data_IF_227340687069
#
_entry.id   IF_227340687069
#
_cell.length_a   1.000
_cell.length_b   1.000
_cell.length_c   1.000
_cell.angle_alpha   90.00
_cell.angle_beta   90.00
_cell.angle_gamma   90.00
#
_symmetry.space_group_name_H-M   'P 1'
#
loop_
_entity.id
_entity.type
_entity.pdbx_description
1 polymer ?
#
# COMPACT_ATOMS: atom_id res chain seq x y z
N UNK A 1 19.74 1.20 -25.75
CA UNK A 1 19.40 1.45 -24.57
C UNK A 1 20.55 1.03 -23.12
N UNK A 2 20.29 1.38 -21.95
CA UNK A 2 21.40 0.68 -20.27
C UNK A 2 20.19 -0.43 -20.35
N UNK A 3 20.88 -1.65 -20.70
CA UNK A 3 20.20 -2.63 -20.18
C UNK A 3 20.16 -2.86 -18.33
N UNK A 4 21.02 -2.66 -18.34
CA UNK A 4 20.87 -2.18 -16.77
C UNK A 4 19.97 -1.83 -16.17
N UNK A 5 19.72 -0.45 -16.79
CA UNK A 5 18.48 0.27 -15.96
C UNK A 5 17.50 -0.30 -15.98
N UNK A 6 16.86 -0.68 -17.33
CA UNK A 6 15.63 -1.22 -17.65
C UNK A 6 15.32 -2.44 -17.12
N UNK A 7 16.57 -3.57 -17.10
CA UNK A 7 16.04 -4.48 -15.76
C UNK A 7 15.84 -4.71 -14.70
N UNK A 8 16.57 -3.14 -14.00
CA UNK A 8 16.15 -2.43 -13.11
C UNK A 8 14.98 -2.03 -12.27
N UNK A 9 14.58 -2.00 -13.45
CA UNK A 9 12.92 -0.84 -13.43
C UNK A 9 12.04 -2.04 -14.01
N UNK A 10 11.81 -3.49 -14.58
CA UNK A 10 11.66 -4.34 -15.32
C UNK A 10 10.82 -4.96 -13.63
N UNK A 11 12.31 -5.08 -12.76
CA UNK A 11 12.00 -5.93 -11.67
C UNK A 11 11.74 -5.62 -10.48
N UNK A 12 11.97 -4.09 -10.42
CA UNK A 12 11.34 -2.98 -9.24
C UNK A 12 9.67 -3.08 -9.46
N UNK A 13 9.49 -3.09 -10.82
CA UNK A 13 8.00 -2.54 -11.43
C UNK A 13 7.41 -4.01 -10.79
N UNK A 14 7.96 -5.01 -11.32
CA UNK A 14 7.14 -6.51 -11.27
C UNK A 14 7.19 -7.14 -9.66
N UNK A 15 7.75 -6.43 -8.43
CA UNK A 15 7.75 -6.77 -7.15
C UNK A 15 7.40 -5.29 -6.80
N UNK A 16 6.72 -4.32 -7.44
CA UNK A 16 6.56 -3.37 -6.72
C UNK A 16 5.01 -3.07 -6.70
N UNK A 17 4.25 -4.10 -6.91
CA UNK A 17 2.89 -4.03 -6.74
C UNK A 17 1.98 -3.02 -7.72
N UNK A 18 3.01 -2.80 -8.88
CA UNK A 18 2.42 -1.64 -10.24
C UNK A 18 1.83 -3.27 -10.70
N UNK A 19 0.74 -3.03 -11.51
CA UNK A 19 0.08 -3.80 -12.76
C UNK A 19 1.12 -3.73 -13.80
N UNK A 20 0.67 -5.38 -14.41
CA UNK A 20 1.26 -5.76 -15.97
C UNK A 20 1.18 -4.64 -16.93
N UNK A 21 -0.16 -3.96 -17.10
CA UNK A 21 -0.29 -2.96 -17.67
C UNK A 21 0.52 -2.13 -17.74
N UNK A 22 0.03 -1.16 -16.41
CA UNK A 22 1.11 -0.28 -15.95
C UNK A 22 2.86 -0.15 -16.53
N UNK A 23 3.12 -1.76 -16.07
CA UNK A 23 4.46 -1.78 -16.18
C UNK A 23 4.83 -1.85 -17.64
N UNK A 24 4.07 -2.73 -18.53
CA UNK A 24 4.35 -2.48 -20.15
C UNK A 24 4.51 -1.05 -20.49
N UNK A 25 3.30 -0.36 -19.95
CA UNK A 25 2.94 0.83 -20.64
C UNK A 25 4.26 1.98 -20.26
N UNK A 26 4.59 2.05 -19.12
CA UNK A 26 6.16 2.63 -18.30
C UNK A 26 6.97 2.01 -19.08
N UNK A 27 7.73 0.79 -19.27
CA UNK A 27 8.72 0.35 -20.32
C UNK A 27 8.44 1.01 -21.43
N UNK A 28 7.87 0.32 -22.47
CA UNK A 28 7.44 0.97 -23.63
C UNK A 28 7.55 2.44 -24.06
N UNK A 29 6.91 2.78 -23.04
CA UNK A 29 6.80 4.71 -23.29
C UNK A 29 8.50 5.15 -23.03
N UNK A 30 9.40 4.88 -21.93
CA UNK A 30 10.51 5.27 -21.29
C UNK A 30 11.82 4.83 -22.32
N UNK A 31 11.33 3.37 -23.05
CA UNK A 31 12.66 2.66 -23.63
C UNK A 31 12.44 2.57 -25.27
N UNK A 32 10.81 2.50 -25.54
CA UNK A 32 10.84 2.37 -27.23
C UNK A 32 10.73 1.08 -27.49
N UNK A 33 10.32 0.07 -26.74
CA UNK A 33 10.38 -1.34 -26.66
C UNK A 33 8.97 -2.09 -26.61
N UNK A 34 9.21 -2.81 -27.95
CA UNK A 34 8.22 -3.68 -27.93
C UNK A 34 7.44 -4.27 -26.89
N UNK A 35 5.97 -4.65 -27.00
CA UNK A 35 5.24 -5.74 -25.86
C UNK A 35 6.03 -6.92 -26.04
N UNK A 36 6.16 -7.06 -27.22
CA UNK A 36 6.78 -8.63 -27.42
C UNK A 36 7.91 -8.72 -26.39
N UNK A 37 9.13 -7.74 -26.72
CA UNK A 37 10.62 -7.78 -25.77
C UNK A 37 10.37 -7.40 -24.52
N UNK A 38 9.19 -6.44 -24.10
CA UNK A 38 9.20 -6.85 -22.34
C UNK A 38 8.59 -7.90 -21.89
N UNK A 39 7.69 -9.15 -22.77
CA UNK A 39 7.57 -10.50 -22.35
C UNK A 39 8.44 -11.18 -22.03
N UNK A 40 9.29 -11.19 -23.68
CA UNK A 40 10.59 -12.04 -23.42
C UNK A 40 11.62 -11.62 -22.25
N UNK A 41 11.66 -10.53 -21.58
CA UNK A 41 12.25 -10.05 -20.39
C UNK A 41 11.88 -10.63 -19.23
N UNK A 42 10.13 -10.57 -19.22
CA UNK A 42 9.64 -11.00 -17.81
C UNK A 42 9.93 -12.93 -17.99
N UNK A 43 9.70 -13.17 -18.76
CA UNK A 43 9.65 -15.34 -19.12
C UNK A 43 11.49 -15.41 -18.77
N UNK A 44 12.22 -14.73 -19.26
CA UNK A 44 13.98 -14.85 -18.62
C UNK A 44 13.93 -14.85 -17.32
N UNK A 45 13.03 -13.66 -16.54
CA UNK A 45 13.42 -13.48 -15.33
C UNK A 45 12.57 -14.85 -14.09
N UNK A 46 12.02 -16.05 -15.19
CA UNK A 46 11.56 -16.75 -14.32
C UNK A 46 10.68 -16.87 -13.17
N UNK A 47 9.90 -15.82 -12.61
CA UNK A 47 8.31 -15.34 -11.91
C UNK A 47 7.96 -16.58 -11.72
N UNK A 48 7.43 -16.64 -10.44
CA UNK A 48 6.78 -17.25 -10.38
C UNK A 48 5.12 -16.80 -10.65
N UNK A 49 4.28 -18.19 -11.34
CA UNK A 49 3.07 -18.36 -11.88
C UNK A 49 1.90 -18.10 -10.32
N UNK A 50 0.89 -17.93 -11.33
CA UNK A 50 -0.51 -17.29 -10.17
C UNK A 50 -0.61 -19.26 -9.37
N UNK A 51 -0.63 -19.04 -8.20
CA UNK A 51 -0.82 -20.28 -7.44
C UNK A 51 -2.38 -21.03 -7.38
N UNK A 52 -2.61 -21.85 -8.00
CA UNK A 52 -4.27 -23.18 -8.14
C UNK A 52 -5.23 -22.24 -7.01
N UNK A 53 -4.57 -22.05 -5.60
CA UNK A 53 -5.15 -21.93 -4.09
C UNK A 53 -4.27 -20.86 -3.68
N UNK A 54 -5.04 -20.12 -2.84
CA UNK A 54 -4.35 -19.12 -1.64
C UNK A 54 -5.28 -19.65 -0.17
N UNK A 55 -4.38 -19.92 0.49
CA UNK A 55 -4.64 -20.15 1.99
C UNK A 55 -4.82 -19.33 2.59
N UNK A 56 -5.69 -18.13 2.19
CA UNK A 56 -6.37 -16.84 3.34
C UNK A 56 -6.07 -16.89 4.87
N UNK A 57 -6.79 -17.94 5.20
CA UNK A 57 -6.48 -18.24 6.91
C UNK A 57 -4.99 -18.13 7.44
N UNK A 58 -3.85 -18.61 6.47
CA UNK A 58 -2.74 -18.16 6.65
C UNK A 58 -2.29 -16.40 6.64
N UNK A 59 -3.07 -16.09 5.99
CA UNK A 59 -3.17 -14.19 6.43
C UNK A 59 -4.06 -13.81 7.28
N UNK A 60 -5.53 -14.55 7.57
CA UNK A 60 -6.21 -14.59 8.40
C UNK A 60 -5.62 -14.06 9.96
N UNK A 61 -4.74 -15.54 10.31
CA UNK A 61 -3.69 -16.01 11.40
C UNK A 61 -2.28 -15.41 11.31
N UNK A 62 -2.53 -14.20 10.92
CA UNK A 62 -0.76 -13.65 10.71
C UNK A 62 -0.44 -13.27 12.05
N UNK A 63 0.95 -12.76 12.29
CA UNK A 63 1.55 -12.75 13.88
C UNK A 63 0.96 -11.85 14.43
N UNK A 64 0.83 -10.35 13.91
CA UNK A 64 0.26 -8.92 14.39
C UNK A 64 -0.90 -9.74 14.76
N UNK A 65 -1.53 -10.53 14.70
CA UNK A 65 -2.91 -11.36 15.58
C UNK A 65 -2.74 -11.56 17.02
N UNK A 66 -1.60 -11.57 17.32
CA UNK A 66 -1.27 -12.26 18.47
C UNK A 66 -0.45 -11.45 19.47
N UNK A 67 0.18 -10.15 18.33
CA UNK A 67 1.37 -8.93 19.16
C UNK A 67 0.71 -7.38 19.03
N UNK A 68 0.06 -7.48 18.51
CA UNK A 68 -0.56 -5.78 18.59
C UNK A 68 -2.08 -6.03 19.32
N UNK A 69 -1.83 -4.57 19.70
CA UNK A 69 -3.82 -4.33 20.86
C UNK A 69 -4.31 -4.25 19.55
N UNK A 70 -5.87 -5.03 19.75
CA UNK A 70 -6.84 -5.37 18.89
C UNK A 70 -7.89 -4.46 18.99
N UNK A 71 -8.43 -3.76 18.62
CA UNK A 71 -9.66 -2.94 17.89
C UNK A 71 -11.09 -3.81 18.18
N UNK A 72 -10.95 -4.19 19.47
CA UNK A 72 -12.06 -4.74 19.19
C UNK A 72 -13.80 -4.84 18.45
N UNK A 73 -13.92 -5.20 17.77
CA UNK A 73 -14.74 -5.43 16.26
C UNK A 73 -15.59 -6.67 16.00
N UNK A 74 -17.03 -6.84 16.10
CA UNK A 74 -17.45 -8.10 15.43
C UNK A 74 -16.94 -8.26 14.20
N UNK A 75 -15.87 -9.55 14.01
CA UNK A 75 -15.74 -10.11 12.45
C UNK A 75 -14.79 -9.18 11.58
N UNK A 76 -14.19 -7.76 12.42
CA UNK A 76 -13.12 -7.19 11.60
C UNK A 76 -11.88 -7.97 12.29
N UNK A 77 -10.74 -8.11 11.58
CA UNK A 77 -9.39 -7.79 12.71
C UNK A 77 -9.02 -6.29 12.37
N UNK A 78 -8.89 -5.59 13.21
CA UNK A 78 -8.11 -4.02 13.33
C UNK A 78 -7.40 -3.95 14.54
N UNK A 79 -6.19 -3.61 14.30
CA UNK A 79 -4.98 -3.77 15.52
C UNK A 79 -3.98 -2.28 15.20
N UNK A 80 -3.60 -2.28 15.98
CA UNK A 80 -3.11 -0.97 16.61
C UNK A 80 -1.57 -0.85 17.40
N UNK A 81 -0.57 -0.48 17.25
CA UNK A 81 0.92 -0.76 18.03
C UNK A 81 1.08 0.71 18.14
N UNK A 82 1.23 1.56 19.28
CA UNK A 82 1.82 2.39 19.67
C UNK A 82 3.53 2.35 19.74
N UNK A 83 4.08 3.55 19.28
CA UNK A 83 5.71 3.66 19.86
C UNK A 83 5.92 2.59 18.78
N UNK A 84 5.44 2.63 17.57
CA UNK A 84 6.22 1.88 16.40
C UNK A 84 7.68 2.39 16.20
N UNK A 85 7.00 3.75 15.55
CA UNK A 85 8.11 4.36 15.33
C UNK A 85 8.37 5.56 16.26
N UNK A 86 9.92 5.49 16.39
CA UNK A 86 10.17 6.53 17.49
C UNK A 86 10.38 7.75 16.68
N UNK A 87 9.94 8.81 17.01
CA UNK A 87 10.18 10.23 17.01
C UNK A 87 10.81 10.96 15.69
N UNK A 88 12.57 10.44 16.26
CA UNK A 88 13.66 10.28 15.35
C UNK A 88 13.41 9.85 13.91
N UNK A 89 12.69 8.32 13.61
CA UNK A 89 12.45 7.64 12.50
C UNK A 89 11.57 8.54 11.74
N UNK A 90 10.34 8.71 12.77
CA UNK A 90 9.19 10.08 11.99
C UNK A 90 9.80 11.22 11.33
N UNK A 91 10.66 11.63 12.24
CA UNK A 91 10.75 12.86 11.43
C UNK A 91 11.99 12.95 10.31
N UNK A 92 12.49 11.97 10.51
CA UNK A 92 13.91 11.51 9.30
C UNK A 92 12.99 11.26 7.60
N UNK A 93 11.72 10.28 8.30
CA UNK A 93 10.95 10.04 7.21
C UNK A 93 9.98 11.19 6.54
N UNK A 94 9.61 11.98 7.03
CA UNK A 94 8.90 13.24 6.68
C UNK A 94 9.92 14.10 6.17
N UNK A 95 11.26 13.91 6.78
CA UNK A 95 12.54 14.78 5.52
C UNK A 95 12.50 14.12 4.29
N UNK A 96 12.60 13.18 4.09
CA UNK A 96 13.12 12.12 3.16
C UNK A 96 11.65 12.23 2.31
N UNK A 97 10.53 12.01 2.48
CA UNK A 97 9.00 12.39 1.79
C UNK A 97 8.80 13.90 1.28
N UNK A 98 9.52 14.85 1.99
CA UNK A 98 9.36 16.10 1.10
C UNK A 98 10.03 16.56 0.21
N UNK A 99 10.90 16.09 -0.23
CA UNK A 99 11.87 16.03 -1.23
C UNK A 99 11.57 15.22 -2.39
N UNK A 100 10.69 14.49 -2.39
CA UNK A 100 10.13 13.39 -3.74
C UNK A 100 8.34 13.46 -3.67
N UNK A 101 7.76 14.29 -2.96
CA UNK A 101 6.40 14.59 -2.79
C UNK A 101 5.49 15.59 -4.74
N UNK A 102 4.66 14.27 -4.84
CA UNK A 102 3.84 14.59 -6.35
C UNK A 102 2.71 14.61 -5.77
N UNK A 103 1.83 15.22 -6.43
CA UNK A 103 -0.09 15.09 -6.55
C UNK A 103 -0.54 13.19 -6.61
N UNK A 104 -1.27 12.90 -5.45
CA UNK A 104 -1.48 11.70 -5.39
C UNK A 104 -2.73 11.37 -6.33
N UNK A 105 -2.60 10.47 -6.98
CA UNK A 105 -3.61 9.61 -8.08
C UNK A 105 -4.59 8.98 -7.56
N UNK A 106 -5.72 8.69 -7.82
CA UNK A 106 -6.78 7.61 -8.37
C UNK A 106 -6.71 6.71 -9.26
N UNK A 107 -6.40 5.44 -9.09
CA UNK A 107 -7.05 4.62 -9.87
C UNK A 107 -7.80 4.49 -10.62
N UNK A 108 -7.73 3.89 -12.32
CA UNK A 108 -9.42 3.81 -12.53
C UNK A 108 -9.47 2.33 -13.53
N UNK A 109 -10.53 2.34 -14.51
CA UNK A 109 -10.75 0.67 -15.00
C UNK A 109 -9.49 -0.12 -16.30
N UNK A 110 -8.59 1.34 -16.51
CA UNK A 110 -7.81 1.17 -17.78
C UNK A 110 -6.17 1.03 -16.72
N UNK A 111 -6.12 1.20 -15.76
CA UNK A 111 -5.12 1.39 -15.19
C UNK A 111 -4.09 2.83 -15.38
N UNK A 112 -5.34 3.92 -15.82
CA UNK A 112 -4.37 4.84 -15.56
C UNK A 112 -4.89 5.80 -14.30
N UNK A 113 -3.40 6.34 -13.94
CA UNK A 113 -3.79 7.51 -12.67
C UNK A 113 -4.03 8.70 -12.89
N UNK A 114 -5.30 9.47 -12.28
CA UNK A 114 -5.35 10.62 -12.76
C UNK A 114 -5.57 11.30 -11.47
N UNK A 115 -5.59 12.67 -11.77
CA UNK A 115 -5.37 13.53 -9.96
C UNK A 115 -7.25 13.66 -10.28
N UNK A 116 -7.57 13.37 -8.98
CA UNK A 116 -8.81 13.47 -9.04
C UNK A 116 -9.53 14.48 -7.61
N UNK A 117 -10.70 14.89 -7.43
CA UNK A 117 -11.10 15.66 -6.57
C UNK A 117 -11.70 14.65 -5.33
N UNK A 118 -11.43 13.32 -5.74
CA UNK A 118 -11.58 11.91 -4.77
C UNK A 118 -10.41 11.87 -3.79
N UNK A 119 -9.26 12.79 -4.18
CA UNK A 119 -8.20 12.48 -3.13
C UNK A 119 -7.24 13.35 -3.53
N UNK A 120 -6.87 14.42 -2.83
CA UNK A 120 -6.45 15.68 -2.64
C UNK A 120 -5.19 16.05 -2.17
N UNK A 121 -4.11 14.79 -1.48
CA UNK A 121 -2.96 14.58 -0.59
C UNK A 121 -2.26 14.78 -2.14
N UNK A 122 -0.85 14.96 -1.50
CA UNK A 122 0.38 14.04 -2.13
C UNK A 122 0.69 13.24 -1.92
N UNK A 123 1.83 12.17 -2.61
CA UNK A 123 2.15 11.02 -2.53
C UNK A 123 3.71 11.07 -2.90
N UNK A 124 4.33 10.29 -1.96
CA UNK A 124 5.63 9.85 -2.16
C UNK A 124 5.91 8.06 -2.52
N UNK A 125 6.22 6.94 -3.44
CA UNK A 125 6.56 6.18 -3.14
C UNK A 125 7.90 5.79 -2.95
N UNK A 126 7.96 5.31 -1.51
CA UNK A 126 9.40 4.78 -0.86
C UNK A 126 9.51 3.19 -1.55
N UNK A 127 10.38 3.07 -2.79
CA UNK A 127 10.98 2.35 -3.48
C UNK A 127 12.38 1.16 -2.58
N UNK A 128 11.93 0.37 -2.11
CA UNK A 128 13.22 -0.56 -1.56
C UNK A 128 14.29 -0.18 -1.92
N UNK A 129 14.98 0.01 -3.03
CA UNK A 129 16.10 0.23 -3.08
C UNK A 129 16.97 1.48 -3.42
N UNK A 130 15.62 2.22 -3.40
CA UNK A 130 16.57 4.07 -3.52
C UNK A 130 16.95 4.74 -2.27
N UNK A 131 16.41 3.85 -1.02
CA UNK A 131 17.50 4.68 0.30
C UNK A 131 17.19 3.17 1.45
N UNK A 132 18.65 3.48 1.91
CA UNK A 132 18.29 1.89 2.79
C UNK A 132 17.16 2.07 4.17
N UNK A 133 17.16 3.17 4.58
CA UNK A 133 15.90 3.92 5.47
C UNK A 133 14.66 2.72 4.87
N UNK A 134 14.24 2.84 3.66
CA UNK A 134 13.27 2.66 3.22
C UNK A 134 13.26 1.09 3.00
N UNK A 135 14.23 0.18 3.38
CA UNK A 135 14.18 -1.32 3.43
C UNK A 135 14.17 -1.37 4.72
N UNK A 136 14.80 -0.46 5.34
CA UNK A 136 14.82 -1.08 7.18
C UNK A 136 13.61 -0.82 7.50
N UNK A 137 12.48 0.13 7.25
CA UNK A 137 11.62 0.24 7.69
C UNK A 137 10.20 -0.94 7.03
N UNK A 138 10.37 -0.94 5.60
CA UNK A 138 9.88 -2.26 4.74
C UNK A 138 10.03 -3.35 5.73
N UNK A 139 11.44 -3.92 6.19
CA UNK A 139 11.57 -5.45 6.69
C UNK A 139 11.22 -4.73 8.23
N UNK A 140 11.13 -3.93 8.89
CA UNK A 140 10.41 -4.02 10.30
C UNK A 140 9.21 -4.05 10.27
N UNK A 141 8.32 -3.68 9.03
CA UNK A 141 7.17 -3.74 9.07
C UNK A 141 6.67 -5.34 8.56
N UNK A 142 7.34 -5.77 7.98
CA UNK A 142 7.27 -7.27 7.57
C UNK A 142 7.46 -8.20 8.64
N UNK A 143 8.19 -7.96 9.49
CA UNK A 143 8.72 -8.73 11.08
C UNK A 143 7.37 -8.64 11.53
N UNK A 144 7.05 -7.38 11.94
CA UNK A 144 6.11 -6.90 12.68
C UNK A 144 4.79 -7.67 12.46
N UNK A 145 4.51 -7.67 10.84
CA UNK A 145 2.95 -8.27 10.51
C UNK A 145 3.04 -9.69 10.32
N UNK A 146 4.51 -10.21 10.23
CA UNK A 146 5.06 -11.66 9.85
C UNK A 146 4.39 -11.75 8.70
N UNK A 147 4.68 -11.13 7.66
CA UNK A 147 4.50 -11.57 6.10
C UNK A 147 5.95 -11.51 5.25
N UNK A 148 5.96 -12.60 4.76
CA UNK A 148 6.93 -12.48 3.46
C UNK A 148 7.11 -10.93 2.93
N UNK A 149 8.17 -10.39 2.53
CA UNK A 149 8.55 -8.82 2.61
C UNK A 149 7.50 -8.52 0.75
N UNK A 150 8.28 -9.19 0.06
CA UNK A 150 7.34 -9.50 -1.30
C UNK A 150 6.39 -9.67 -1.79
N UNK A 151 5.27 -9.82 -0.61
CA UNK A 151 4.26 -9.92 -0.42
C UNK A 151 3.79 -8.12 -0.41
N UNK A 152 4.25 -7.18 0.33
CA UNK A 152 3.72 -6.17 0.09
C UNK A 152 3.97 -5.29 -1.08
N UNK A 153 3.50 -4.28 -1.16
CA UNK A 153 3.61 -3.25 -2.25
C UNK A 153 4.21 -2.70 -1.94
N UNK A 154 5.23 -1.63 -2.81
CA UNK A 154 5.75 -0.16 -2.45
C UNK A 154 5.25 0.47 -1.52
N UNK A 155 5.74 1.18 -0.36
CA UNK A 155 5.40 1.61 0.39
C UNK A 155 5.07 3.04 -0.05
N UNK A 156 3.58 3.40 0.20
CA UNK A 156 3.35 5.00 -0.09
C UNK A 156 3.47 5.94 1.02
N UNK A 157 3.92 6.63 0.71
CA UNK A 157 3.85 7.81 1.41
C UNK A 157 3.16 9.42 1.32
N UNK A 158 2.12 9.68 2.26
CA UNK A 158 1.04 10.54 2.22
C UNK A 158 1.18 12.09 3.09
N UNK A 159 0.48 13.00 2.12
CA UNK A 159 1.00 14.36 3.32
C UNK A 159 -0.39 14.80 2.44
N UNK A 160 -1.46 15.50 3.41
CA UNK A 160 -2.87 15.98 3.36
C UNK A 160 -2.03 17.24 4.45
N UNK A 161 -2.17 18.47 3.70
CA UNK A 161 -2.38 19.80 4.22
C UNK A 161 -3.98 20.16 4.84
N UNK A 162 -3.86 21.21 5.43
CA UNK A 162 -5.64 21.47 6.16
C UNK A 162 -6.40 21.56 5.23
N UNK A 163 -7.56 20.27 5.20
CA UNK A 163 -8.62 20.35 4.44
C UNK A 163 -8.33 19.41 2.91
N UNK A 164 -7.35 18.87 3.02
CA UNK A 164 -7.18 17.64 2.05
C UNK A 164 -7.73 16.47 2.59
N UNK A 165 -8.35 15.27 1.71
CA UNK A 165 -8.67 14.58 2.12
C UNK A 165 -8.93 13.22 1.26
N UNK A 166 -9.56 12.33 1.65
CA UNK A 166 -9.56 10.67 0.75
C UNK A 166 -10.76 9.99 0.99
N UNK A 167 -11.45 10.47 0.14
CA UNK A 167 -12.85 9.93 0.47
C UNK A 167 -13.18 8.63 0.59
N UNK A 168 -14.52 8.04 1.54
CA UNK A 168 -14.63 6.81 1.21
C UNK A 168 -13.82 5.84 0.17
N UNK A 169 -13.61 4.42 0.95
CA UNK A 169 -13.03 3.78 -0.10
C UNK A 169 -12.76 2.31 0.85
N UNK A 170 -12.31 1.30 0.00
CA UNK A 170 -12.20 0.02 0.17
C UNK A 170 -10.18 -0.26 -0.24
N UNK A 171 -9.46 -0.71 0.53
CA UNK A 171 -8.02 -0.89 -0.06
C UNK A 171 -8.16 -2.46 -1.17
N UNK A 172 -8.50 -2.70 -1.21
CA UNK A 172 -9.22 -4.51 -2.14
C UNK A 172 -9.84 -3.68 -2.90
N UNK A 173 -9.27 -4.53 -4.19
CA UNK A 173 -10.04 -4.63 -5.44
C UNK A 173 -11.21 -5.19 -5.75
N UNK A 174 -12.48 -4.44 -5.75
CA UNK A 174 -13.60 -5.13 -5.55
C UNK A 174 -13.55 -6.31 -6.54
N UNK A 175 -14.22 -7.56 -6.47
CA UNK A 175 -14.32 -8.96 -7.28
C UNK A 175 -14.90 -8.88 -8.80
N UNK A 176 -16.13 -7.76 -8.81
CA UNK A 176 -16.94 -8.00 -9.68
C UNK A 176 -16.53 -6.55 -10.58
N UNK A 177 -15.54 -5.96 -10.61
CA UNK A 177 -14.96 -5.20 -11.49
C UNK A 177 -13.81 -5.14 -12.45
N UNK A 178 -13.51 -4.68 -13.36
CA UNK A 178 -12.05 -4.62 -14.15
C UNK A 178 -10.84 -4.49 -13.38
N UNK A 179 -10.86 -3.27 -12.45
CA UNK A 179 -9.80 -3.21 -11.59
C UNK A 179 -9.56 -4.57 -11.44
N UNK A 180 -10.27 -5.27 -10.52
CA UNK A 180 -9.49 -6.68 -9.80
C UNK A 180 -8.85 -7.43 -11.05
N UNK A 181 -9.46 -7.31 -12.23
CA UNK A 181 -9.06 -8.08 -13.33
C UNK A 181 -7.35 -7.65 -13.62
N UNK A 182 -7.13 -6.52 -13.50
CA UNK A 182 -5.90 -5.56 -14.29
C UNK A 182 -5.05 -6.00 -12.90
N UNK A 183 -5.56 -5.13 -11.20
CA UNK A 183 -4.35 -4.88 -9.78
C UNK A 183 -4.43 -6.51 -9.54
N UNK A 184 -5.09 -7.56 -9.68
CA UNK A 184 -4.71 -8.65 -8.95
C UNK A 184 -4.57 -9.68 -9.88
N UNK A 185 -3.97 -9.49 -11.35
CA UNK A 185 -3.02 -10.29 -12.17
C UNK A 185 -1.90 -10.63 -11.40
N UNK A 186 -0.93 -10.13 -11.12
CA UNK A 186 0.69 -10.52 -10.70
C UNK A 186 1.01 -10.64 -8.84
N UNK A 187 -0.41 -10.18 -8.17
CA UNK A 187 -0.04 -9.84 -7.00
C UNK A 187 -1.41 -10.95 -6.32
N UNK A 188 -2.37 -10.91 -6.81
CA UNK A 188 -3.76 -11.46 -6.91
C UNK A 188 -4.30 -9.80 -5.32
N UNK A 189 -5.35 -10.65 -4.18
CA UNK A 189 -6.13 -9.51 -4.17
C UNK A 189 -5.20 -8.93 -2.50
N UNK A 190 -5.33 -8.03 -2.08
CA UNK A 190 -5.13 -7.05 -1.05
C UNK A 190 -5.13 -7.93 0.08
N UNK A 191 -4.71 -8.43 1.08
CA UNK A 191 -5.42 -8.84 1.88
C UNK A 191 -5.00 -8.09 3.35
N UNK A 192 -3.97 -7.67 3.95
CA UNK A 192 -3.97 -6.64 4.54
C UNK A 192 -3.00 -5.20 4.22
N UNK A 193 -3.79 -4.19 5.08
CA UNK A 193 -3.31 -2.64 5.03
C UNK A 193 -2.65 -2.26 6.43
N UNK A 194 -1.26 -2.13 6.24
CA UNK A 194 -0.25 -1.11 7.58
C UNK A 194 -0.12 -0.11 7.16
N UNK A 195 -0.72 1.16 7.95
CA UNK A 195 -1.01 2.58 8.18
C UNK A 195 0.02 2.98 9.00
N UNK A 196 0.69 3.82 9.17
CA UNK A 196 1.69 4.38 10.23
C UNK A 196 1.31 6.05 10.57
N UNK A 197 0.98 6.49 11.44
CA UNK A 197 0.95 7.55 11.06
C UNK A 197 2.46 8.37 11.82
N UNK A 198 3.08 9.52 11.05
CA UNK A 198 4.61 10.62 10.96
C UNK A 198 4.20 11.39 11.91
N UNK A 199 3.07 12.00 12.25
CA UNK A 199 3.02 12.96 13.35
C UNK A 199 1.41 13.23 13.94
N UNK A 200 1.65 14.11 15.07
CA UNK A 200 0.46 14.04 15.86
C UNK A 200 -0.37 15.35 15.03
N UNK A 201 -2.00 15.18 14.80
CA UNK A 201 -2.89 16.16 13.97
C UNK A 201 -3.82 16.68 15.47
N UNK A 202 -3.59 18.18 15.48
CA UNK A 202 -4.27 18.67 16.71
C UNK A 202 -6.06 18.63 17.09
N UNK A 203 -6.34 18.34 15.48
CA UNK A 203 -7.75 18.35 14.68
C UNK A 203 -7.94 18.14 13.47
N UNK A 204 -9.00 17.14 13.46
CA UNK A 204 -9.05 16.40 12.11
C UNK A 204 -7.98 15.83 11.73
N UNK A 205 -7.85 15.35 10.55
CA UNK A 205 -6.97 13.78 10.20
C UNK A 205 -7.09 12.61 10.17
N UNK A 206 -8.63 12.40 11.04
CA UNK A 206 -8.77 11.06 11.49
C UNK A 206 -8.72 9.85 10.24
N UNK A 207 -8.23 8.80 10.57
CA UNK A 207 -8.81 7.78 9.72
C UNK A 207 -10.34 7.28 9.94
N UNK A 208 -11.54 7.25 9.41
CA UNK A 208 -12.91 6.59 9.97
C UNK A 208 -12.68 5.59 9.08
N UNK A 209 -13.52 4.19 10.18
CA UNK A 209 -14.06 3.42 9.41
C UNK A 209 -15.76 3.69 9.68
N UNK A 210 -16.27 4.02 8.37
CA UNK A 210 -18.04 4.22 8.35
C UNK A 210 -18.45 3.20 9.33
N UNK A 211 -18.51 2.10 8.51
CA UNK A 211 -19.46 0.94 8.66
C UNK A 211 -19.10 0.13 10.16
N UNK A 212 -18.21 0.67 10.74
CA UNK A 212 -17.75 0.32 12.69
C UNK A 212 -18.15 1.43 13.42
N UNK A 213 -18.46 2.62 12.82
CA UNK A 213 -18.36 4.44 13.17
C UNK A 213 -17.32 4.07 14.58
N UNK A 214 -16.01 3.75 13.90
CA UNK A 214 -14.30 3.70 14.73
C UNK A 214 -13.64 4.94 13.82
N UNK A 215 -13.13 5.93 14.96
CA UNK A 215 -12.52 7.05 14.64
C UNK A 215 -11.17 6.52 15.55
N UNK A 216 -9.94 6.81 14.36
CA UNK A 216 -8.56 6.57 14.59
C UNK A 216 -7.73 8.30 15.02
N UNK A 217 -7.42 8.69 15.46
CA UNK A 217 -7.27 9.49 15.29
C UNK A 217 -5.13 9.66 15.03
N UNK A 218 -4.50 10.77 14.52
CA UNK A 218 -3.46 10.64 14.31
C UNK A 218 -2.45 10.83 15.69
N UNK A 219 -1.68 9.78 15.72
CA UNK A 219 -0.53 9.57 16.62
C UNK A 219 0.64 9.40 16.43
N UNK A 220 1.79 10.27 16.60
CA UNK A 220 3.12 9.73 15.47
C UNK A 220 3.37 8.53 16.23
N UNK A 221 3.91 7.93 15.92
CA UNK A 221 4.98 6.48 15.36
C UNK A 221 3.31 5.66 15.29
N UNK A 222 2.38 5.80 15.95
CA UNK A 222 0.98 4.39 15.62
C UNK A 222 0.78 4.14 14.36
N UNK A 223 1.33 2.52 14.61
CA UNK A 223 1.06 2.09 13.11
C UNK A 223 -0.45 1.10 13.51
N UNK A 224 -1.03 1.35 12.97
CA UNK A 224 -3.06 1.13 12.34
C UNK A 224 -2.42 -0.26 11.09
N UNK A 225 -3.33 -1.51 11.78
CA UNK A 225 -3.59 -2.54 10.56
C UNK A 225 -5.09 -3.42 10.65
N UNK A 226 -5.17 -3.32 9.25
CA UNK A 226 -6.39 -3.85 9.18
C UNK A 226 -6.78 -5.07 7.98
N UNK A 227 -7.45 -5.89 8.20
CA UNK A 227 -7.37 -7.49 7.38
C UNK A 227 -8.48 -6.91 6.39
N UNK A 228 -8.42 -6.54 5.07
CA UNK A 228 -9.39 -6.19 4.38
C UNK A 228 -10.28 -7.37 3.62
N UNK A 229 -9.78 -8.57 3.79
CA UNK A 229 -10.74 -10.04 3.64
C UNK A 229 -10.43 -10.90 5.01
N UNK A 230 -11.98 -11.61 4.48
CA UNK A 230 -12.45 -12.38 5.80
C UNK A 230 -11.73 -14.03 5.53
N UNK A 231 -11.72 -14.17 6.73
CA UNK A 231 -10.75 -15.84 6.40
C UNK A 231 -10.88 -16.97 5.38
N UNK A 232 -12.00 -16.62 4.73
CA UNK A 232 -11.98 -17.77 3.32
C UNK A 232 -11.52 -17.07 1.71
N UNK A 233 -10.80 -15.20 2.15
CA UNK A 233 -10.67 -14.66 1.14
C UNK A 233 -11.47 -13.73 0.46
N UNK A 234 -13.10 -13.41 0.81
CA UNK A 234 -13.97 -12.94 0.41
C UNK A 234 -13.89 -11.13 1.17
N UNK A 235 -13.80 -9.80 0.35
CA UNK A 235 -13.56 -8.89 0.87
C UNK A 235 -14.55 -8.62 2.22
N UNK A 236 -13.58 -7.85 3.27
CA UNK A 236 -14.84 -7.14 4.05
C UNK A 236 -15.38 -5.66 3.97
N UNK A 237 -16.62 -6.02 3.66
CA UNK A 237 -16.80 -4.32 3.22
C UNK A 237 -17.06 -3.39 4.35
N UNK A 238 -16.91 -3.77 5.76
CA UNK A 238 -16.64 -3.39 7.05
C UNK A 238 -15.67 -2.31 7.49
N UNK A 239 -14.84 -2.76 6.18
CA UNK A 239 -13.18 -2.03 6.24
C UNK A 239 -13.21 -0.41 5.43
N UNK A 240 -14.50 -0.23 4.59
CA UNK A 240 -14.66 1.35 4.13
C UNK A 240 -14.39 2.17 4.99
N UNK A 241 -12.97 2.64 4.32
CA UNK A 241 -12.66 4.11 5.14
C UNK A 241 -12.47 5.08 4.85
N UNK A 242 -12.12 6.15 5.30
CA UNK A 242 -11.97 7.29 4.84
C UNK A 242 -10.68 8.45 5.77
N UNK A 243 -10.02 9.19 5.02
CA UNK A 243 -9.00 10.18 6.00
C UNK A 243 -9.80 11.37 5.63
N UNK A 244 -10.47 11.98 7.01
CA UNK A 244 -11.14 13.02 7.35
C UNK A 244 -9.96 14.26 7.02
N UNK A 245 -10.13 15.64 6.88
CA UNK A 245 -8.86 16.49 6.34
C UNK A 245 -8.88 16.65 7.61
N UNK A 246 -7.55 17.22 8.07
CA UNK A 246 -6.72 18.24 8.60
C UNK A 246 -7.66 19.34 8.77
N UNK A 247 -7.72 19.65 9.89
CA UNK A 247 -8.31 21.37 10.61
C UNK A 247 -6.77 22.22 10.60
N UNK A 248 -5.83 21.60 11.18
CA UNK A 248 -4.77 22.63 11.58
C UNK A 248 -3.61 21.79 11.50
N UNK A 249 -2.51 22.00 10.90
CA UNK A 249 -1.05 21.55 10.56
C UNK A 249 -1.27 20.29 9.12
N UNK A 250 0.25 19.87 8.93
CA UNK A 250 -0.07 18.60 8.18
C UNK A 250 -0.14 17.21 8.60
N UNK A 251 -0.63 16.51 8.34
CA UNK A 251 -0.80 15.05 7.88
C UNK A 251 0.23 14.25 7.25
N UNK A 252 0.55 13.74 7.71
CA UNK A 252 1.65 12.57 7.38
C UNK A 252 1.69 11.09 7.38
N UNK A 253 1.51 10.37 6.84
CA UNK A 253 1.32 8.77 6.85
C UNK A 253 2.23 8.35 5.96
N UNK A 254 2.63 6.86 6.23
CA UNK A 254 2.93 5.62 5.15
C UNK A 254 1.65 4.58 4.83
N UNK A 255 1.70 4.39 3.82
CA UNK A 255 0.87 2.81 3.79
C UNK A 255 1.39 2.20 3.30
N UNK A 256 1.40 0.65 3.40
CA UNK A 256 2.13 -0.56 2.99
C UNK A 256 1.02 -1.34 2.73
N UNK A 257 0.16 -2.02 1.31
CA UNK A 257 -0.73 -3.03 1.61
C UNK A 257 0.39 -4.31 1.28
N UNK A 258 -0.70 -5.58 1.40
CA UNK A 258 -0.04 -6.51 1.59
C UNK A 258 -0.79 -7.40 0.69
N UNK A 259 -0.01 -8.64 0.07
CA UNK A 259 -0.78 -8.72 -1.49
C UNK A 259 -1.02 -10.57 -1.15
N UNK A 260 -2.28 -10.97 -1.69
CA UNK A 260 -2.30 -12.70 -1.58
C UNK A 260 -1.08 -13.28 -2.25
N UNK A 261 -0.28 -13.00 -2.87
CA UNK A 261 0.78 -13.69 -3.47
C UNK A 261 2.21 -12.71 -4.03
N UNK A 262 2.74 -13.44 -4.64
CA UNK A 262 3.87 -12.32 -4.78
C UNK A 262 4.81 -13.49 -6.75
N UNK A 263 5.18 -12.42 -7.19
CA UNK A 263 6.38 -12.94 -8.48
C UNK A 263 7.51 -13.12 -8.05
N UNK A 264 7.60 -13.60 -7.18
CA UNK A 264 9.36 -13.53 -6.58
C UNK A 264 9.11 -14.34 -5.18
#
# INVERSE_FOLDING_TARGET
>A
MDDTEFQRELLTGAIGGVSKTQLLRTLTEKYGCSDKYINDALDACSLKTKPKSIRYKDFYDCPITKKAEKISYPFTQIYKQEDFLSQVECDELIGLMNQNLRPSTVSDETDSNHVSSYRTSTTADLHYFDNDFYLSLDKKISEFMGLEPFLGEVMQAQKYKPGQYFKEHWDFFDPLTKEYKVYCEWMGQRTWTTMIYLNDVEEGGETWFKHLKLTVKPKRGLLLAWNNLYKNGVPNFKTMHEAFPPKQGDKYVITKWWRSWSLI
#
